data_IF_538147226587
#
_entry.id   IF_538147226587
#
_cell.length_a   1.000
_cell.length_b   1.000
_cell.length_c   1.000
_cell.angle_alpha   90.00
_cell.angle_beta   90.00
_cell.angle_gamma   90.00
#
_symmetry.space_group_name_H-M   'P 1'
#
loop_
_entity.id
_entity.type
_entity.pdbx_description
1 polymer ?
#
# COMPACT_ATOMS: atom_id res chain seq x y z
N UNK A 1 -5.53 -17.72 13.28
CA UNK A 1 -6.10 -17.73 11.66
C UNK A 1 -5.35 -18.19 10.87
N UNK A 2 -6.24 -18.82 9.85
CA UNK A 2 -6.18 -19.24 8.61
C UNK A 2 -5.48 -18.22 8.18
N UNK A 3 -4.29 -18.63 7.26
CA UNK A 3 -3.60 -17.53 6.12
C UNK A 3 -4.53 -16.95 5.25
N UNK A 4 -5.46 -17.89 4.67
CA UNK A 4 -6.48 -17.26 3.31
C UNK A 4 -7.64 -15.95 4.00
N UNK A 5 -7.88 -16.50 5.42
CA UNK A 5 -8.78 -15.46 5.88
C UNK A 5 -8.38 -14.02 6.02
N UNK A 6 -7.03 -14.25 6.60
CA UNK A 6 -5.72 -12.97 6.89
C UNK A 6 -5.78 -12.40 5.64
N UNK A 7 -5.76 -12.63 4.49
CA UNK A 7 -5.34 -12.25 3.14
C UNK A 7 -6.60 -11.66 2.95
N UNK A 8 -7.77 -12.43 2.98
CA UNK A 8 -9.12 -11.60 2.97
C UNK A 8 -9.26 -10.66 3.61
N UNK A 9 -9.06 -10.61 4.95
CA UNK A 9 -9.39 -9.52 5.49
C UNK A 9 -8.46 -8.00 5.26
N UNK A 10 -7.28 -8.36 4.71
CA UNK A 10 -6.51 -7.53 5.25
C UNK A 10 -6.63 -6.86 3.41
N UNK A 11 -7.07 -7.43 2.59
CA UNK A 11 -7.99 -7.06 1.25
C UNK A 11 -9.09 -6.07 1.78
N UNK A 12 -9.61 -6.51 2.30
CA UNK A 12 -10.83 -5.29 2.98
C UNK A 12 -10.75 -4.08 3.64
N UNK A 13 -9.67 -4.41 4.55
CA UNK A 13 -8.72 -3.15 4.96
C UNK A 13 -8.31 -1.98 4.05
N UNK A 14 -7.55 -2.72 3.56
CA UNK A 14 -6.99 -1.86 2.32
C UNK A 14 -7.89 -1.18 1.55
N UNK A 15 -8.81 -1.84 1.07
CA UNK A 15 -10.04 -1.30 0.10
C UNK A 15 -10.83 -0.20 0.88
N UNK A 16 -11.23 -0.59 2.07
CA UNK A 16 -11.61 0.54 3.42
C UNK A 16 -11.28 1.82 3.05
N UNK A 17 -10.01 1.62 4.02
CA UNK A 17 -8.59 2.92 3.58
C UNK A 17 -8.72 3.23 2.86
N UNK A 18 -8.09 3.28 1.67
CA UNK A 18 -8.33 3.69 -0.21
C UNK A 18 -9.78 4.49 -0.04
N UNK A 19 -10.65 3.78 0.28
CA UNK A 19 -12.30 4.51 -0.15
C UNK A 19 -11.93 5.89 0.97
N UNK A 20 -11.73 5.30 2.03
CA UNK A 20 -11.59 6.44 3.48
C UNK A 20 -11.12 7.75 3.06
N UNK A 21 -9.17 7.44 2.04
CA UNK A 21 -8.81 8.04 1.72
C UNK A 21 -9.43 8.96 0.65
N UNK A 22 -9.83 8.37 -0.24
CA UNK A 22 -10.21 9.01 -1.70
C UNK A 22 -11.80 10.00 -0.89
N UNK A 23 -12.09 9.54 0.00
CA UNK A 23 -13.23 10.53 0.06
C UNK A 23 -12.72 12.05 0.91
N UNK A 24 -11.65 11.53 2.16
CA UNK A 24 -10.67 12.71 2.60
C UNK A 24 -10.57 13.84 2.01
N UNK A 25 -9.99 13.37 0.57
CA UNK A 25 -9.20 14.38 -0.16
C UNK A 25 -10.39 15.26 -0.84
N UNK A 26 -11.86 14.34 -1.14
CA UNK A 26 -12.64 15.22 -1.92
C UNK A 26 -13.27 16.01 -0.99
N UNK A 27 -13.23 15.29 0.45
CA UNK A 27 -14.23 16.65 1.30
C UNK A 27 -13.72 17.49 1.60
N UNK A 28 -12.53 18.00 1.23
CA UNK A 28 -10.88 18.48 1.43
C UNK A 28 -11.01 18.57 2.76
N UNK A 29 -11.07 17.46 3.48
CA UNK A 29 -11.05 17.25 5.23
C UNK A 29 -9.00 17.31 5.42
N UNK A 30 -9.23 17.52 6.85
CA UNK A 30 -8.01 18.26 7.53
C UNK A 30 -6.75 17.11 7.10
N UNK A 31 -5.69 17.49 6.87
CA UNK A 31 -4.52 16.38 6.60
C UNK A 31 -4.31 15.11 7.95
N UNK A 32 -4.42 15.45 8.95
CA UNK A 32 -4.45 14.80 9.90
C UNK A 32 -5.46 13.43 10.26
N UNK A 33 -7.20 13.71 9.63
CA UNK A 33 -8.02 12.34 9.26
C UNK A 33 -7.44 11.29 8.55
N UNK A 34 -6.56 11.82 7.38
CA UNK A 34 -6.22 10.19 6.01
C UNK A 34 -5.22 9.87 7.39
N UNK A 35 -4.44 10.82 7.84
CA UNK A 35 -2.51 10.57 8.54
C UNK A 35 -3.37 9.30 9.69
N UNK A 36 -4.48 9.60 10.58
CA UNK A 36 -4.99 8.85 11.49
C UNK A 36 -5.59 7.56 11.24
N UNK A 37 -6.53 7.37 9.92
CA UNK A 37 -6.55 6.42 9.15
C UNK A 37 -5.51 5.39 9.02
N UNK A 38 -4.46 6.04 8.19
CA UNK A 38 -3.13 5.25 7.98
C UNK A 38 -2.69 4.04 9.37
N UNK A 39 -2.71 5.25 9.50
CA UNK A 39 -1.98 4.94 11.52
C UNK A 39 -2.98 3.15 12.37
N UNK A 40 -4.53 3.53 12.17
CA UNK A 40 -5.11 2.58 12.99
C UNK A 40 -4.98 1.71 11.66
N UNK A 41 -5.20 1.88 10.64
CA UNK A 41 -4.90 0.53 9.48
C UNK A 41 -3.56 -0.09 9.90
N UNK A 42 -2.61 0.38 10.10
CA UNK A 42 -1.11 -0.30 10.26
C UNK A 42 -1.16 -0.89 11.31
N UNK A 43 -1.63 -0.39 12.89
CA UNK A 43 -1.87 -0.95 14.11
C UNK A 43 -2.81 -2.31 13.60
N UNK A 44 -3.84 -1.85 13.19
CA UNK A 44 -5.08 -3.31 12.90
C UNK A 44 -4.49 -4.43 12.34
N UNK A 45 -3.36 -4.67 11.29
CA UNK A 45 -2.63 -5.07 10.22
C UNK A 45 -1.53 -5.82 11.20
N UNK A 46 -1.01 -5.15 12.12
CA UNK A 46 -0.35 -5.75 12.77
C UNK A 46 -0.57 -6.70 13.64
N UNK A 47 -1.69 -6.02 14.24
CA UNK A 47 -2.34 -6.94 15.43
C UNK A 47 -2.81 -8.73 15.08
N UNK A 48 -3.59 -8.41 13.72
CA UNK A 48 -3.69 -9.66 13.02
C UNK A 48 -2.88 -10.17 12.75
N UNK A 49 -1.71 -9.78 12.18
CA UNK A 49 -0.66 -11.22 11.50
C UNK A 49 -0.47 -11.44 13.21
N UNK A 50 0.11 -10.72 14.19
CA UNK A 50 0.88 -11.64 15.70
C UNK A 50 -0.38 -12.55 15.06
N UNK A 51 -1.47 -12.65 15.15
CA UNK A 51 -2.83 -13.66 15.57
C UNK A 51 -2.34 -15.02 14.17
N UNK A 52 -1.66 -15.31 13.19
CA UNK A 52 -1.27 -16.13 12.31
C UNK A 52 0.24 -16.94 12.69
N UNK A 53 -0.40 -18.60 13.47
CA UNK A 53 0.58 -19.33 13.35
C UNK A 53 1.49 -20.06 11.89
N UNK A 54 0.59 -20.06 11.28
CA UNK A 54 0.43 -20.87 10.31
C UNK A 54 2.15 -20.28 8.91
N UNK A 55 2.92 -20.88 8.40
CA UNK A 55 4.11 -20.46 7.64
C UNK A 55 3.73 -20.12 6.39
N UNK A 56 3.63 -18.79 5.92
CA UNK A 56 2.70 -17.77 5.08
C UNK A 56 3.56 -18.33 3.67
N UNK A 57 4.80 -18.55 3.96
CA UNK A 57 5.45 -18.81 2.54
C UNK A 57 6.31 -20.23 2.72
N UNK A 58 6.13 -20.68 1.37
CA UNK A 58 7.01 -22.42 0.68
C UNK A 58 8.01 -21.64 -0.07
N UNK A 59 9.09 -21.93 0.62
CA UNK A 59 10.62 -21.10 0.26
C UNK A 59 11.46 -22.13 -0.36
N UNK A 60 12.09 -21.82 -1.40
CA UNK A 60 13.90 -21.74 -2.02
C UNK A 60 13.97 -20.86 -3.25
N UNK A 61 13.54 -21.77 -4.34
CA UNK A 61 13.85 -21.29 -5.52
C UNK A 61 13.51 -20.24 -6.38
N UNK A 62 11.85 -19.74 -5.33
CA UNK A 62 11.37 -18.33 -6.03
C UNK A 62 11.95 -17.38 -4.97
N UNK A 63 12.22 -17.34 -4.56
CA UNK A 63 12.54 -16.71 -3.15
C UNK A 63 13.49 -15.26 -3.55
N UNK A 64 14.59 -15.47 -4.41
CA UNK A 64 15.75 -14.75 -4.80
C UNK A 64 15.33 -13.62 -5.48
N UNK A 65 14.83 -13.83 -6.80
CA UNK A 65 14.33 -12.53 -7.76
C UNK A 65 12.83 -12.12 -7.29
N UNK A 66 11.64 -13.04 -6.14
CA UNK A 66 10.99 -12.20 -5.73
C UNK A 66 11.34 -11.15 -4.68
N UNK A 67 12.38 -11.77 -4.02
CA UNK A 67 12.29 -10.84 -2.41
C UNK A 67 13.25 -9.20 -3.10
N UNK A 68 14.37 -9.75 -4.85
CA UNK A 68 14.77 -8.36 -4.66
C UNK A 68 13.48 -7.45 -5.21
N UNK A 69 12.30 -8.03 -6.42
CA UNK A 69 11.37 -7.32 -6.24
C UNK A 69 10.23 -6.68 -5.69
N UNK A 70 10.23 -7.24 -4.22
CA UNK A 70 9.39 -7.44 -3.28
C UNK A 70 9.90 -6.18 -2.49
N UNK A 71 11.33 -6.21 -2.34
CA UNK A 71 11.96 -5.78 -1.38
C UNK A 71 12.09 -3.73 -2.32
N UNK A 72 11.93 -3.86 -3.45
CA UNK A 72 11.98 -2.71 -4.44
C UNK A 72 10.93 -1.99 -4.62
N UNK A 73 9.81 -2.78 -4.59
CA UNK A 73 8.17 -2.87 -4.83
C UNK A 73 8.21 -1.86 -3.07
N UNK A 74 8.59 -2.52 -2.35
CA UNK A 74 8.17 -2.48 -0.51
C UNK A 74 8.82 -1.28 -0.06
N UNK A 75 10.19 -0.64 -0.77
CA UNK A 75 10.85 0.68 -0.68
C UNK A 75 10.35 1.75 -1.52
N UNK A 76 9.76 1.67 -2.63
CA UNK A 76 9.28 2.92 -3.48
C UNK A 76 7.86 2.69 -3.43
N UNK A 77 7.19 2.16 -2.55
CA UNK A 77 6.19 1.75 -1.97
C UNK A 77 5.93 3.32 -0.85
N UNK A 78 6.83 2.65 -0.07
CA UNK A 78 7.00 3.41 1.46
C UNK A 78 7.59 5.38 0.46
N UNK A 79 8.80 4.95 0.05
CA UNK A 79 9.39 6.18 -0.49
C UNK A 79 8.24 6.70 -0.99
N UNK A 80 7.53 7.01 -1.76
CA UNK A 80 6.40 7.20 -2.06
C UNK A 80 5.20 7.88 -1.22
N UNK A 81 4.53 6.81 -0.58
CA UNK A 81 3.88 7.36 0.18
C UNK A 81 4.65 8.78 1.18
N UNK A 82 5.23 8.13 1.43
CA UNK A 82 6.22 9.42 2.13
C UNK A 82 6.20 10.51 1.39
N UNK A 83 6.87 10.63 0.01
CA UNK A 83 6.93 11.63 -0.77
C UNK A 83 5.24 12.17 -0.87
N UNK A 84 4.23 11.30 -0.98
CA UNK A 84 3.28 12.42 -1.13
C UNK A 84 2.42 13.02 0.07
N UNK A 85 2.50 12.49 1.07
CA UNK A 85 2.59 13.00 2.70
C UNK A 85 3.01 14.00 2.86
N UNK A 86 4.38 14.23 2.63
CA UNK A 86 5.25 15.68 2.90
C UNK A 86 4.75 16.73 1.72
N UNK A 87 4.68 16.04 0.35
CA UNK A 87 3.95 17.30 -0.29
C UNK A 87 2.21 17.70 -0.09
N UNK A 88 1.62 16.82 1.00
CA UNK A 88 0.55 17.05 1.28
C UNK A 88 0.21 18.08 2.57
N UNK A 89 1.46 18.07 3.20
CA UNK A 89 1.69 18.64 4.55
C UNK A 89 1.91 20.04 4.31
N UNK A 90 3.49 20.12 3.03
CA UNK A 90 4.28 21.77 2.71
C UNK A 90 2.45 22.12 1.88
N UNK A 91 1.68 21.72 1.51
CA UNK A 91 1.01 21.70 0.82
C UNK A 91 0.46 23.93 0.00
N UNK A 92 0.89 24.15 1.54
CA UNK A 92 1.15 26.02 1.57
C UNK A 92 2.44 26.79 1.12
N UNK A 93 3.39 25.73 1.04
CA UNK A 93 4.33 26.48 0.97
C UNK A 93 5.34 26.06 -0.86
N UNK A 94 3.99 25.30 -1.13
CA UNK A 94 4.79 24.61 -2.03
C UNK A 94 4.13 24.76 -3.56
N UNK A 95 4.37 25.19 -4.83
CA UNK A 95 3.96 26.03 -5.88
C UNK A 95 2.87 24.72 -6.51
N UNK A 96 1.35 25.00 -6.82
CA UNK A 96 0.34 24.18 -7.60
C UNK A 96 0.75 23.02 -8.50
N UNK A 97 2.12 23.22 -9.49
CA UNK A 97 2.50 22.07 -9.92
C UNK A 97 3.10 20.65 -8.83
N UNK A 98 3.37 20.89 -8.01
CA UNK A 98 4.21 19.79 -7.27
C UNK A 98 3.02 19.39 -6.29
N UNK A 99 1.58 19.46 -6.17
CA UNK A 99 0.66 18.76 -6.43
C UNK A 99 0.54 17.96 -7.09
N UNK A 100 0.13 18.44 -8.48
CA UNK A 100 -0.25 17.92 -9.72
C UNK A 100 0.82 16.42 -9.77
N UNK A 101 1.72 17.23 -9.32
CA UNK A 101 2.88 16.14 -9.97
C UNK A 101 3.29 15.08 -8.60
N UNK A 102 2.43 15.42 -7.53
CA UNK A 102 2.57 13.90 -6.35
C UNK A 102 1.61 13.19 -6.43
N UNK A 103 0.27 13.53 -7.11
CA UNK A 103 -0.79 13.30 -7.77
C UNK A 103 -0.60 12.11 -8.82
N UNK A 104 0.11 12.53 -9.61
CA UNK A 104 0.47 11.46 -10.85
C UNK A 104 1.59 10.26 -10.66
N UNK A 105 2.29 10.52 -9.53
CA UNK A 105 3.42 9.65 -9.02
C UNK A 105 2.62 8.76 -8.39
N UNK A 106 1.71 9.55 -7.38
CA UNK A 106 0.78 8.41 -6.53
C UNK A 106 -0.08 7.41 -7.34
N UNK A 107 -0.56 7.89 -8.48
CA UNK A 107 -1.59 7.42 -9.64
C UNK A 107 -0.86 6.04 -10.28
N UNK A 108 0.62 6.39 -10.39
CA UNK A 108 1.56 5.41 -11.06
C UNK A 108 1.72 4.22 -10.10
N UNK A 109 2.05 4.88 -9.25
CA UNK A 109 2.50 3.85 -8.09
C UNK A 109 1.17 2.59 -7.53
N UNK A 110 -0.25 3.35 -7.71
CA UNK A 110 -1.36 1.94 -7.91
C UNK A 110 -1.15 1.38 -9.24
N UNK A 111 -1.08 2.12 -10.45
CA UNK A 111 -1.02 1.26 -12.07
C UNK A 111 0.40 -0.14 -11.17
N UNK A 112 1.46 0.47 -11.27
CA UNK A 112 2.62 -0.62 -10.50
C UNK A 112 2.00 -1.88 -9.54
N UNK A 113 1.21 -1.18 -8.50
CA UNK A 113 0.66 -2.34 -7.67
C UNK A 113 -0.33 -3.02 -8.17
N UNK A 114 -1.22 -2.67 -9.44
CA UNK A 114 -1.66 -3.94 -9.85
C UNK A 114 -0.93 -4.45 -10.96
N UNK A 115 -0.37 -4.17 -11.31
CA UNK A 115 0.82 -4.92 -12.57
C UNK A 115 1.66 -5.97 -11.74
N UNK A 116 1.92 -5.43 -10.81
CA UNK A 116 2.92 -6.38 -10.01
C UNK A 116 2.07 -7.56 -9.53
N UNK A 117 0.83 -7.39 -8.62
CA UNK A 117 -0.43 -8.24 -8.89
C UNK A 117 -0.47 -9.22 -10.09
N UNK A 118 -0.58 -8.44 -10.99
CA UNK A 118 -0.94 -9.62 -12.34
C UNK A 118 -0.15 -10.30 -12.67
N UNK A 119 0.96 -9.64 -12.52
CA UNK A 119 2.63 -10.52 -12.60
C UNK A 119 2.62 -11.61 -11.54
N UNK A 120 2.61 -11.64 -10.81
CA UNK A 120 2.40 -12.70 -9.69
C UNK A 120 1.14 -13.49 -10.17
N UNK A 121 0.29 -13.42 -10.26
CA UNK A 121 -1.15 -14.71 -10.90
C UNK A 121 -0.56 -14.83 -11.74
N UNK A 122 0.23 -14.67 -13.12
CA UNK A 122 -0.11 -15.20 -14.13
C UNK A 122 0.84 -16.09 -13.99
N UNK A 123 2.27 -15.84 -13.27
CA UNK A 123 3.24 -16.81 -12.82
C UNK A 123 2.71 -18.07 -12.48
N UNK A 124 1.84 -17.37 -11.17
CA UNK A 124 1.27 -18.60 -10.16
C UNK A 124 0.61 -19.55 -10.86
N UNK A 125 0.05 -19.17 -11.84
CA UNK A 125 -1.29 -20.21 -12.47
C UNK A 125 -0.30 -21.29 -13.78
N UNK A 126 1.39 -20.66 -13.87
CA UNK A 126 2.08 -21.32 -15.09
C UNK A 126 3.15 -22.26 -14.09
N UNK A 127 3.11 -21.88 -12.73
CA UNK A 127 3.74 -23.12 -12.06
C UNK A 127 3.26 -24.29 -11.49
#
# INVERSE_FOLDING_TARGET
MSADSFKKLMSIIALGLGALIAFAIVAELPVWVPLLAVTLALAAANIFRRGVKEVLADERSRRVDEKATVLTYRVFTTVTAVGVLLAMMLRSSLPEWTFIAGQAVAFALCALMLLHLAVIRYYSGKL
#
